data_IF_762509573114
#
_entry.id   IF_762509573114
#
_cell.length_a   1.000
_cell.length_b   1.000
_cell.length_c   1.000
_cell.angle_alpha   90.00
_cell.angle_beta   90.00
_cell.angle_gamma   90.00
#
_symmetry.space_group_name_H-M   'P 1'
#
loop_
_entity.id
_entity.type
_entity.pdbx_description
1 polymer ?
#
# COMPACT_ATOMS: atom_id res chain seq x y z
N UNK A 1 -34.22 12.86 12.44
CA UNK A 1 -32.77 12.45 12.32
C UNK A 1 -32.56 13.86 12.35
N UNK A 2 -31.66 14.75 12.96
CA UNK A 2 -30.75 16.37 13.08
C UNK A 2 -29.62 15.89 12.04
N UNK A 3 -29.01 17.03 11.68
CA UNK A 3 -27.78 17.01 11.10
C UNK A 3 -27.01 16.73 12.56
N UNK A 4 -26.25 15.91 11.72
CA UNK A 4 -24.84 14.82 12.61
C UNK A 4 -25.40 14.09 13.36
N UNK A 5 -27.02 13.62 13.21
CA UNK A 5 -27.31 12.03 13.99
C UNK A 5 -26.83 10.80 13.05
N UNK A 6 -25.76 9.85 13.74
CA UNK A 6 -24.50 9.07 12.65
C UNK A 6 -24.06 9.65 12.23
N UNK A 7 -23.19 10.68 12.15
CA UNK A 7 -22.12 11.12 11.26
C UNK A 7 -22.95 11.79 10.53
N UNK A 8 -23.81 11.86 9.67
CA UNK A 8 -24.40 12.12 8.58
C UNK A 8 -24.98 13.89 8.99
N UNK A 9 -23.87 14.56 7.22
CA UNK A 9 -24.14 15.78 7.26
C UNK A 9 -23.42 16.72 8.64
N UNK A 10 -22.24 16.22 9.66
CA UNK A 10 -21.26 17.00 10.34
C UNK A 10 -19.64 16.88 8.93
N UNK A 11 -18.96 18.18 9.47
CA UNK A 11 -17.56 18.45 9.04
C UNK A 11 -17.15 18.53 10.40
N UNK A 12 -16.11 18.18 11.02
CA UNK A 12 -15.85 16.33 10.55
C UNK A 12 -16.63 15.36 11.73
N UNK A 13 -16.51 14.26 10.13
CA UNK A 13 -17.32 12.96 11.85
C UNK A 13 -16.99 13.05 12.45
N UNK A 14 -18.30 11.90 13.34
CA UNK A 14 -17.51 11.55 14.88
C UNK A 14 -16.95 10.49 14.92
N UNK A 15 -15.87 11.15 16.25
CA UNK A 15 -14.40 10.35 16.62
C UNK A 15 -15.52 9.03 17.26
N UNK A 16 -15.18 7.89 17.17
CA UNK A 16 -15.53 6.54 17.87
C UNK A 16 -14.36 6.01 17.74
N UNK A 17 -14.61 5.21 19.42
CA UNK A 17 -13.02 5.24 20.31
C UNK A 17 -13.25 3.27 19.84
N UNK A 18 -12.22 2.57 19.93
CA UNK A 18 -12.12 1.21 19.73
C UNK A 18 -12.92 0.78 20.67
N UNK A 19 -12.97 0.82 21.82
CA UNK A 19 -14.23 0.28 22.81
C UNK A 19 -15.20 0.14 22.14
N UNK A 20 -16.00 1.79 21.94
CA UNK A 20 -17.24 1.39 21.44
C UNK A 20 -17.23 0.54 20.31
N UNK A 21 -16.10 0.30 19.45
CA UNK A 21 -16.25 -0.21 18.30
C UNK A 21 -16.34 -1.83 18.76
N UNK A 22 -15.56 -2.42 19.68
CA UNK A 22 -15.79 -3.61 20.45
C UNK A 22 -16.86 -3.73 21.66
N UNK A 23 -17.88 -3.07 22.21
CA UNK A 23 -18.84 -3.47 22.91
C UNK A 23 -20.54 -3.00 22.14
N UNK A 24 -20.60 -1.82 21.58
CA UNK A 24 -22.01 -1.36 20.72
C UNK A 24 -21.67 -0.14 19.72
N UNK A 25 -21.92 -0.23 18.43
CA UNK A 25 -21.69 0.94 17.71
C UNK A 25 -23.21 0.67 16.68
N UNK A 26 -24.01 2.07 17.12
CA UNK A 26 -25.30 2.49 16.18
C UNK A 26 -24.67 2.36 14.51
N UNK A 27 -25.57 2.33 13.78
CA UNK A 27 -25.17 2.22 12.24
C UNK A 27 -24.68 4.22 12.13
N UNK A 28 -23.53 3.93 11.94
CA UNK A 28 -23.01 5.48 11.69
C UNK A 28 -21.82 5.34 10.47
N UNK A 29 -21.85 7.30 10.41
CA UNK A 29 -20.32 7.32 9.85
C UNK A 29 -19.36 7.56 11.18
N UNK A 30 -17.97 7.48 10.78
CA UNK A 30 -17.29 7.59 12.01
C UNK A 30 -15.90 7.79 11.16
N UNK A 31 -14.98 8.27 12.46
CA UNK A 31 -13.77 9.03 12.19
C UNK A 31 -12.55 7.75 13.05
N UNK A 32 -11.23 7.76 12.68
CA UNK A 32 -10.42 7.17 13.63
C UNK A 32 -9.76 7.89 13.26
N UNK A 33 -8.33 8.64 14.62
CA UNK A 33 -6.99 8.64 14.13
C UNK A 33 -5.89 7.49 14.99
N UNK A 34 -4.64 7.43 14.24
CA UNK A 34 -3.81 6.15 13.99
C UNK A 34 -3.39 7.23 15.54
N UNK A 35 -3.20 7.90 16.59
CA UNK A 35 -2.01 8.12 17.30
C UNK A 35 -2.12 7.12 18.67
N UNK A 36 -0.76 6.98 19.08
CA UNK A 36 -0.18 5.92 19.96
C UNK A 36 -0.70 6.53 21.19
N UNK A 37 -1.51 7.30 21.87
CA UNK A 37 -2.18 7.64 23.07
C UNK A 37 -3.52 7.65 22.97
N UNK A 38 -4.37 6.95 22.16
CA UNK A 38 -5.81 7.18 22.07
C UNK A 38 -6.56 6.19 21.89
N UNK A 39 -7.24 5.75 22.37
CA UNK A 39 -8.65 4.52 21.98
C UNK A 39 -8.75 4.89 20.57
N UNK A 40 -8.55 4.84 19.51
CA UNK A 40 -8.86 5.75 18.22
C UNK A 40 -7.67 4.88 17.65
N UNK A 41 -6.92 3.97 17.50
CA UNK A 41 -5.87 2.69 16.67
C UNK A 41 -6.19 1.98 16.68
N UNK A 42 -7.81 1.41 16.60
CA UNK A 42 -8.17 0.03 15.98
C UNK A 42 -7.57 -0.50 14.80
N UNK A 43 -7.34 0.30 13.54
CA UNK A 43 -6.92 0.68 12.01
C UNK A 43 -5.85 0.54 11.95
N UNK A 44 -4.92 1.26 13.03
CA UNK A 44 -3.05 1.77 12.96
C UNK A 44 -3.11 2.35 11.79
N UNK A 45 -4.05 3.81 11.25
CA UNK A 45 -4.30 4.79 10.27
C UNK A 45 -5.18 5.34 11.14
N UNK A 46 -5.14 6.64 10.18
CA UNK A 46 -5.66 7.85 10.49
C UNK A 46 -6.96 7.67 8.86
N UNK A 47 -8.58 7.71 9.07
CA UNK A 47 -9.20 7.42 8.38
C UNK A 47 -10.74 7.70 9.08
N UNK A 48 -12.04 7.10 8.09
CA UNK A 48 -12.84 7.17 8.10
C UNK A 48 -13.83 6.12 8.07
N UNK A 49 -14.66 5.71 8.28
CA UNK A 49 -15.70 4.08 8.01
C UNK A 49 -17.44 4.24 8.37
N UNK A 50 -17.51 3.48 7.84
CA UNK A 50 -18.85 2.55 8.44
C UNK A 50 -19.05 1.70 8.59
N UNK A 51 -20.15 1.67 10.40
CA UNK A 51 -20.40 0.60 11.06
C UNK A 51 -22.23 0.33 10.77
N UNK A 52 -22.18 -0.91 10.58
CA UNK A 52 -23.72 -1.64 10.20
C UNK A 52 -23.62 -3.24 11.80
N UNK A 53 -24.76 -2.37 12.98
CA UNK A 53 -24.93 -3.37 13.79
C UNK A 53 -25.55 -4.47 12.61
N UNK A 54 -25.61 -5.92 13.28
CA UNK A 54 -26.45 -7.24 13.08
C UNK A 54 -27.31 -7.21 14.42
N UNK A 55 -26.76 -7.20 15.43
CA UNK A 55 -27.32 -7.17 16.51
C UNK A 55 -26.60 -6.36 17.81
N UNK A 56 -27.04 -6.39 19.09
CA UNK A 56 -26.00 -6.29 20.26
C UNK A 56 -24.84 -6.44 20.63
N UNK A 57 -24.03 -7.36 19.85
CA UNK A 57 -23.16 -8.11 20.33
C UNK A 57 -22.44 -8.45 18.68
N UNK A 58 -22.53 -8.31 18.23
CA UNK A 58 -22.33 -7.87 16.57
C UNK A 58 -22.56 -7.29 15.36
N UNK A 59 -21.02 -6.17 14.80
CA UNK A 59 -21.10 -5.37 13.77
C UNK A 59 -20.18 -5.50 13.05
N UNK A 60 -20.43 -4.88 11.60
CA UNK A 60 -19.18 -5.41 11.12
C UNK A 60 -19.09 -3.69 10.08
N UNK A 61 -17.99 -3.35 9.39
CA UNK A 61 -18.01 -2.12 8.75
C UNK A 61 -16.91 -2.22 7.61
N UNK A 62 -16.56 -0.76 6.98
CA UNK A 62 -15.94 -0.89 6.53
C UNK A 62 -15.02 0.46 6.72
N UNK A 63 -13.80 0.35 7.08
CA UNK A 63 -12.60 1.40 7.37
C UNK A 63 -12.05 1.98 6.21
N UNK A 64 -11.98 3.30 5.60
CA UNK A 64 -11.16 3.65 4.90
C UNK A 64 -9.59 4.49 4.79
N UNK A 65 -8.63 4.36 5.09
CA UNK A 65 -7.81 5.03 5.20
C UNK A 65 -7.61 6.22 4.76
N UNK A 66 -7.16 7.60 5.44
CA UNK A 66 -7.46 8.68 4.94
C UNK A 66 -5.76 8.97 4.17
N UNK A 67 -4.88 8.26 4.14
CA UNK A 67 -3.56 8.36 3.79
C UNK A 67 -3.03 7.45 3.05
N UNK A 68 -3.01 6.69 2.35
CA UNK A 68 -2.84 5.19 1.80
C UNK A 68 -3.84 4.64 0.95
N UNK A 69 -3.77 3.94 0.55
CA UNK A 69 -4.60 2.83 -0.37
C UNK A 69 -5.09 1.74 0.43
N UNK A 70 -5.46 1.63 1.81
CA UNK A 70 -5.68 0.20 2.50
C UNK A 70 -7.36 0.75 2.71
N UNK A 71 -8.25 -0.33 2.43
CA UNK A 71 -9.66 -0.69 2.71
C UNK A 71 -9.54 -1.51 3.50
N UNK A 72 -10.13 -1.82 5.15
CA UNK A 72 -10.22 -2.78 5.65
C UNK A 72 -11.86 -3.38 5.92
N UNK A 73 -12.32 -4.39 5.90
CA UNK A 73 -13.42 -4.85 6.47
C UNK A 73 -13.40 -5.17 7.74
N UNK A 74 -14.18 -4.93 9.01
CA UNK A 74 -13.97 -5.64 10.17
C UNK A 74 -15.19 -6.15 10.85
N UNK A 75 -14.93 -7.19 11.44
CA UNK A 75 -15.92 -7.60 12.83
C UNK A 75 -15.54 -7.19 13.81
N UNK A 76 -16.64 -6.60 14.34
CA UNK A 76 -16.66 -7.18 16.15
C UNK A 76 -17.35 -7.75 16.33
N UNK A 77 -17.24 -9.09 16.90
CA UNK A 77 -18.16 -10.31 17.71
C UNK A 77 -17.80 -10.22 19.47
N UNK A 78 -18.42 -10.07 20.31
CA UNK A 78 -18.26 -10.49 21.34
C UNK A 78 -17.54 -9.70 22.17
N UNK A 79 -17.06 -8.34 21.81
CA UNK A 79 -16.22 -7.63 21.81
C UNK A 79 -14.96 -7.91 21.30
N UNK A 80 -14.85 -8.12 20.74
CA UNK A 80 -13.12 -8.60 19.52
C UNK A 80 -13.80 -7.88 17.87
N UNK A 81 -12.82 -6.96 18.09
CA UNK A 81 -12.19 -6.75 16.60
C UNK A 81 -11.73 -7.65 15.86
N UNK A 82 -11.67 -7.54 14.79
CA UNK A 82 -10.93 -8.80 13.62
C UNK A 82 -10.80 -7.81 12.18
N UNK A 83 -9.88 -7.55 11.77
CA UNK A 83 -9.71 -6.77 10.31
C UNK A 83 -9.22 -7.49 9.35
N UNK A 84 -9.91 -7.34 8.12
CA UNK A 84 -9.36 -8.03 6.95
C UNK A 84 -9.16 -6.80 6.00
N UNK A 85 -8.24 -6.99 5.35
CA UNK A 85 -7.72 -6.12 4.45
C UNK A 85 -8.50 -6.43 3.07
N UNK A 86 -9.07 -5.70 2.10
CA UNK A 86 -9.36 -5.14 0.67
C UNK A 86 -7.82 -5.46 -0.08
N UNK A 87 -7.94 -6.24 -1.02
CA UNK A 87 -6.87 -6.19 -1.80
C UNK A 87 -7.58 -5.59 -3.54
N UNK A 88 -6.86 -4.22 -3.85
CA UNK A 88 -7.65 -3.42 -4.96
C UNK A 88 -6.12 -3.29 -5.73
N UNK A 89 -6.80 -2.74 -6.97
CA UNK A 89 -5.24 -1.51 -7.55
C UNK A 89 -4.74 -0.90 -7.05
N UNK A 90 -4.81 -0.36 -5.99
CA UNK A 90 -4.46 0.90 -5.67
C UNK A 90 -3.16 0.29 -4.62
N UNK A 91 -3.03 -1.45 -3.89
CA UNK A 91 -2.31 -1.74 -3.03
C UNK A 91 -1.80 -3.21 -3.79
N UNK A 92 -2.45 -3.60 -4.81
CA UNK A 92 -1.73 -4.92 -5.55
C UNK A 92 -1.02 -3.92 -7.04
N UNK A 93 -0.02 -4.83 -7.64
CA UNK A 93 0.21 -5.19 -8.90
C UNK A 93 0.73 -6.48 -9.21
N UNK A 94 0.70 -6.62 -10.66
CA UNK A 94 0.60 -7.92 -11.21
C UNK A 94 2.19 -8.04 -11.35
N UNK A 95 2.98 -9.05 -11.53
CA UNK A 95 3.76 -9.60 -12.11
C UNK A 95 4.58 -9.97 -13.47
N UNK A 96 5.48 -10.41 -14.19
CA UNK A 96 5.63 -10.65 -15.21
C UNK A 96 4.87 -11.92 -15.89
N UNK A 97 4.47 -12.51 -14.88
CA UNK A 97 3.56 -13.79 -15.03
C UNK A 97 2.16 -13.58 -14.80
N UNK A 98 2.02 -12.14 -14.80
CA UNK A 98 0.37 -12.02 -14.34
C UNK A 98 -0.46 -12.30 -13.01
N UNK A 99 0.17 -12.54 -12.55
CA UNK A 99 -0.23 -12.75 -10.52
C UNK A 99 0.02 -11.03 -10.02
N UNK A 100 -1.26 -11.73 -8.94
CA UNK A 100 -1.76 -10.60 -8.12
C UNK A 100 -0.65 -11.13 -7.22
N UNK A 101 -0.14 -9.47 -6.50
CA UNK A 101 0.70 -9.23 -5.22
C UNK A 101 0.93 -8.00 -4.97
N UNK A 102 0.98 -7.58 -3.49
CA UNK A 102 0.81 -6.63 -2.95
C UNK A 102 1.69 -5.43 -3.68
N UNK A 103 1.31 -4.19 -3.64
CA UNK A 103 2.10 -3.08 -4.00
C UNK A 103 3.46 -3.02 -3.25
N UNK A 104 4.43 -2.50 -4.17
CA UNK A 104 6.34 -1.93 -3.26
C UNK A 104 6.21 -1.09 -4.62
N UNK A 105 7.73 -0.43 -4.42
CA UNK A 105 8.24 0.47 -5.20
C UNK A 105 8.75 -0.97 -6.08
N UNK A 106 8.52 -0.80 -7.57
CA UNK A 106 8.20 -1.97 -8.04
C UNK A 106 8.78 -1.10 -9.79
N UNK A 107 9.79 -2.06 -10.20
CA UNK A 107 10.26 -1.41 -11.71
C UNK A 107 9.99 -2.90 -12.78
N UNK A 108 9.47 -2.68 -13.78
CA UNK A 108 9.22 -3.44 -14.74
C UNK A 108 11.00 -3.07 -15.84
N UNK A 109 11.64 -3.78 -15.72
CA UNK A 109 12.84 -3.59 -16.94
C UNK A 109 12.63 -4.82 -18.01
N UNK A 110 12.92 -3.78 -19.08
CA UNK A 110 13.09 -4.15 -20.23
C UNK A 110 14.40 -3.71 -21.09
N UNK A 111 14.36 -4.81 -22.14
CA UNK A 111 15.45 -4.19 -22.52
C UNK A 111 16.31 -3.29 -23.16
N UNK A 112 15.47 -2.32 -23.35
CA UNK A 112 15.29 -0.49 -23.66
C UNK A 112 15.26 0.25 -22.64
N UNK A 113 13.76 0.10 -21.75
CA UNK A 113 13.17 0.58 -20.78
C UNK A 113 13.27 0.55 -19.97
N UNK A 114 12.91 1.25 -18.56
CA UNK A 114 11.76 0.88 -17.67
C UNK A 114 10.20 1.34 -17.16
N UNK A 115 9.52 0.45 -16.67
CA UNK A 115 7.91 1.08 -16.58
C UNK A 115 7.88 1.12 -14.62
N UNK A 116 7.67 2.27 -13.95
CA UNK A 116 8.08 2.55 -12.87
C UNK A 116 6.24 2.81 -12.12
N UNK A 117 6.50 2.17 -10.92
CA UNK A 117 4.82 2.52 -10.32
C UNK A 117 5.10 4.18 -9.50
N UNK A 118 4.09 4.61 -9.04
CA UNK A 118 3.93 6.17 -8.36
C UNK A 118 4.79 5.81 -7.10
N UNK A 119 5.35 4.76 -6.38
CA UNK A 119 6.04 4.33 -5.31
C UNK A 119 7.72 4.42 -5.78
N UNK A 120 8.16 3.90 -7.23
CA UNK A 120 9.07 4.10 -7.81
C UNK A 120 9.84 5.07 -8.36
N UNK A 121 8.95 6.11 -8.66
CA UNK A 121 9.26 7.48 -9.21
C UNK A 121 10.46 8.07 -9.17
N UNK A 122 11.01 8.01 -10.15
CA UNK A 122 12.89 8.91 -10.42
C UNK A 122 13.42 7.97 -10.55
N UNK A 123 13.56 7.07 -10.38
CA UNK A 123 14.51 6.03 -11.06
C UNK A 123 14.60 5.57 -12.40
N UNK A 124 15.86 5.87 -12.52
CA UNK A 124 16.68 5.57 -14.30
C UNK A 124 17.00 4.53 -14.37
N UNK A 125 17.26 3.93 -15.63
CA UNK A 125 18.02 2.75 -16.46
C UNK A 125 19.03 3.54 -17.33
N UNK A 126 20.63 2.10 -16.58
CA UNK A 126 21.46 2.41 -17.31
C UNK A 126 21.92 1.27 -17.63
N UNK A 127 21.63 0.95 -19.05
CA UNK A 127 22.21 -0.17 -19.74
C UNK A 127 23.92 -0.15 -19.98
N UNK A 128 24.20 -1.81 -19.56
CA UNK A 128 25.76 -1.66 -19.07
C UNK A 128 26.44 -2.28 -20.16
N UNK A 129 25.02 -3.11 -20.97
CA UNK A 129 25.90 -3.83 -22.02
C UNK A 129 24.50 -4.75 -22.36
N UNK A 130 24.84 -6.18 -23.22
CA UNK A 130 23.79 -7.09 -23.39
C UNK A 130 23.83 -7.85 -21.87
N UNK A 131 22.11 -7.95 -21.50
CA UNK A 131 22.09 -8.69 -20.52
C UNK A 131 22.31 -7.78 -19.43
N UNK A 132 22.77 -7.22 -19.17
CA UNK A 132 23.34 -6.06 -17.94
C UNK A 132 22.62 -4.37 -17.90
N UNK A 133 22.12 -4.40 -16.61
CA UNK A 133 20.99 -3.47 -16.57
C UNK A 133 21.24 -2.58 -15.43
N UNK A 134 21.43 -1.78 -15.39
CA UNK A 134 21.83 -1.12 -13.66
C UNK A 134 20.66 0.45 -13.79
N UNK A 135 20.11 -0.41 -12.46
CA UNK A 135 18.80 0.79 -12.08
C UNK A 135 20.02 1.59 -10.77
N UNK A 136 19.86 3.47 -10.63
CA UNK A 136 19.67 4.36 -10.38
C UNK A 136 19.01 4.72 -9.30
N UNK A 137 19.06 4.74 -8.02
CA UNK A 137 18.27 6.03 -6.77
C UNK A 137 17.83 4.63 -6.43
N UNK A 138 17.99 3.87 -5.62
CA UNK A 138 17.22 2.75 -5.37
C UNK A 138 18.24 2.57 -3.90
N UNK A 139 17.97 2.05 -2.63
CA UNK A 139 18.61 1.35 -1.76
C UNK A 139 18.79 -0.08 -1.34
N UNK A 140 18.82 -0.73 -2.39
CA UNK A 140 18.57 -2.11 -2.78
C UNK A 140 17.51 -2.42 -3.14
N UNK A 141 17.24 -4.11 -2.73
CA UNK A 141 16.06 -4.95 -2.81
C UNK A 141 15.17 -5.21 -1.86
N UNK A 142 13.94 -4.71 -2.22
CA UNK A 142 13.00 -4.51 -1.23
C UNK A 142 13.40 -5.73 0.04
N UNK A 143 13.38 -4.80 1.50
CA UNK A 143 13.35 -5.96 2.57
C UNK A 143 11.84 -6.52 3.16
N UNK A 144 11.05 -6.68 2.26
CA UNK A 144 9.80 -7.23 2.66
C UNK A 144 9.84 -8.50 2.56
N UNK A 145 9.71 -10.09 3.28
CA UNK A 145 9.72 -10.88 2.56
C UNK A 145 8.78 -11.69 2.14
N UNK A 146 7.60 -11.03 2.13
CA UNK A 146 6.19 -11.54 1.00
C UNK A 146 6.74 -11.17 -0.24
N UNK A 147 8.12 -11.15 -0.88
CA UNK A 147 7.98 -10.94 -2.34
C UNK A 147 9.16 -11.50 -2.86
N UNK A 148 9.71 -12.11 -1.77
CA UNK A 148 11.19 -13.24 -2.30
C UNK A 148 11.73 -13.48 -1.39
N UNK A 149 11.58 -13.63 0.26
CA UNK A 149 11.90 -13.83 1.30
C UNK A 149 13.66 -12.74 1.10
N UNK A 150 14.78 -13.92 1.78
CA UNK A 150 16.23 -12.81 1.52
C UNK A 150 16.68 -12.41 0.81
N UNK A 151 15.83 -12.65 -0.47
CA UNK A 151 16.50 -12.48 -1.85
C UNK A 151 16.02 -11.38 -2.51
N UNK A 152 14.94 -10.89 -1.76
CA UNK A 152 13.78 -9.55 -2.23
C UNK A 152 13.21 -9.67 -3.26
N UNK A 153 12.49 -8.97 -4.12
CA UNK A 153 11.61 -9.44 -4.91
C UNK A 153 11.91 -9.21 -6.13
N UNK A 154 12.37 -10.08 -6.54
CA UNK A 154 13.09 -10.68 -8.24
C UNK A 154 11.51 -11.81 -8.79
N UNK A 155 11.13 -10.93 -10.35
CA UNK A 155 10.58 -12.11 -11.09
C UNK A 155 10.97 -12.20 -12.51
N UNK A 156 11.78 -13.17 -12.41
CA UNK A 156 12.19 -13.33 -13.62
C UNK A 156 10.56 -13.75 -14.62
N UNK A 157 10.92 -13.49 -16.14
CA UNK A 157 9.65 -13.88 -17.13
C UNK A 157 9.51 -15.61 -17.62
N UNK A 158 8.02 -16.16 -17.16
CA UNK A 158 8.37 -17.11 -17.45
C UNK A 158 7.88 -17.55 -19.32
N UNK A 159 8.43 -17.95 -19.81
CA UNK A 159 7.32 -18.88 -21.23
C UNK A 159 5.93 -19.29 -20.59
N UNK A 160 5.23 -19.60 -21.92
CA UNK A 160 4.22 -20.54 -22.07
C UNK A 160 4.11 -21.90 -21.57
N UNK A 161 5.44 -22.35 -21.33
CA UNK A 161 5.27 -23.59 -20.74
C UNK A 161 5.54 -23.46 -19.61
N UNK A 162 5.63 -22.34 -18.79
CA UNK A 162 5.95 -22.26 -17.58
C UNK A 162 7.31 -22.37 -16.83
N UNK A 163 7.94 -22.57 -18.01
CA UNK A 163 9.55 -22.28 -17.54
C UNK A 163 10.43 -20.61 -17.62
N UNK A 164 10.97 -20.90 -17.06
CA UNK A 164 11.89 -19.36 -17.08
C UNK A 164 12.46 -19.03 -18.22
N UNK A 165 12.50 -17.70 -18.91
CA UNK A 165 12.99 -17.36 -20.31
C UNK A 165 14.85 -17.58 -20.25
N UNK A 166 15.15 -16.73 -18.87
CA UNK A 166 16.22 -16.67 -18.60
C UNK A 166 16.68 -16.84 -17.04
N UNK A 167 18.49 -16.73 -17.08
CA UNK A 167 19.10 -16.96 -15.75
C UNK A 167 19.03 -15.41 -15.18
N UNK A 168 18.38 -15.18 -14.05
CA UNK A 168 18.11 -13.56 -13.29
C UNK A 168 19.27 -13.35 -12.43
N UNK A 169 20.24 -12.78 -12.56
CA UNK A 169 20.84 -12.60 -10.83
C UNK A 169 21.02 -10.83 -10.89
N UNK A 170 21.09 -10.53 -9.74
CA UNK A 170 21.37 -9.06 -9.33
C UNK A 170 22.72 -9.03 -8.32
N UNK A 171 23.23 -7.92 -8.26
CA UNK A 171 23.99 -7.27 -7.27
C UNK A 171 23.93 -5.96 -6.80
N UNK A 172 23.75 -5.73 -5.34
CA UNK A 172 23.14 -4.57 -5.11
C UNK A 172 24.95 -3.40 -4.74
N UNK A 173 24.66 -2.62 -5.34
CA UNK A 173 26.36 -1.62 -5.33
C UNK A 173 26.19 -1.04 -3.48
N UNK A 174 27.43 -0.46 -3.32
CA UNK A 174 27.15 -0.02 -1.90
C UNK A 174 26.35 1.13 -2.00
N UNK A 175 26.55 2.26 -3.52
CA UNK A 175 25.19 3.24 -2.74
C UNK A 175 24.15 2.79 -3.04
N UNK A 176 23.71 1.93 -2.83
CA UNK A 176 22.42 1.33 -2.79
C UNK A 176 21.47 0.74 -4.41
N UNK A 177 22.18 1.32 -5.81
CA UNK A 177 21.96 0.83 -7.17
C UNK A 177 21.83 -0.27 -7.15
N UNK A 178 21.46 -1.04 -8.31
CA UNK A 178 21.00 -2.66 -8.42
C UNK A 178 21.79 -2.65 -9.69
N UNK A 179 22.62 -3.52 -10.12
CA UNK A 179 22.95 -4.30 -11.40
C UNK A 179 22.16 -5.78 -11.76
N UNK A 180 21.64 -5.56 -12.81
CA UNK A 180 20.82 -6.99 -12.91
C UNK A 180 21.44 -7.53 -14.21
N UNK A 181 21.71 -8.91 -14.05
CA UNK A 181 22.28 -9.81 -14.97
C UNK A 181 21.52 -10.88 -15.40
N UNK A 182 21.29 -10.96 -16.95
CA UNK A 182 20.22 -11.50 -17.59
C UNK A 182 21.42 -13.05 -18.34
N UNK A 183 20.96 -13.65 -18.71
CA UNK A 183 21.55 -14.93 -19.23
C UNK A 183 20.63 -15.76 -20.04
N UNK A 184 21.33 -16.42 -20.86
CA UNK A 184 19.97 -17.18 -21.75
C UNK A 184 20.04 -18.61 -20.48
N UNK A 185 19.10 -18.92 -20.24
CA UNK A 185 18.46 -20.46 -19.81
C UNK A 185 17.83 -21.40 -20.75
N UNK A 186 19.58 -22.50 -20.87
CA UNK A 186 18.96 -23.55 -22.15
C UNK A 186 18.68 -24.66 -21.42
N UNK A 187 17.53 -25.18 -22.07
CA UNK A 187 16.61 -26.34 -21.64
C UNK A 187 16.83 -27.77 -22.31
N UNK A 188 17.70 -28.37 -22.19
CA UNK A 188 17.82 -29.89 -22.96
C UNK A 188 16.36 -30.77 -23.16
N UNK A 189 15.73 -30.94 -22.08
CA UNK A 189 14.51 -31.77 -21.87
C UNK A 189 13.63 -31.29 -22.67
N UNK A 190 13.65 -30.27 -23.31
CA UNK A 190 12.43 -29.69 -24.33
C UNK A 190 12.19 -30.43 -25.63
N UNK A 191 10.99 -30.95 -25.93
CA UNK A 191 11.00 -31.71 -27.28
C UNK A 191 11.40 -30.22 -28.48
N UNK A 192 11.89 -31.00 -29.60
CA UNK A 192 12.38 -30.46 -30.67
C UNK A 192 11.46 -29.37 -30.98
N UNK A 193 10.10 -29.91 -31.37
CA UNK A 193 8.93 -28.51 -31.62
C UNK A 193 9.10 -27.27 -30.91
N UNK A 194 9.03 -28.12 -29.88
CA UNK A 194 9.14 -26.48 -28.57
C UNK A 194 9.86 -25.76 -28.30
N UNK A 195 10.97 -26.55 -28.44
CA UNK A 195 12.45 -26.02 -28.54
C UNK A 195 12.26 -24.63 -30.02
N UNK A 196 12.37 -25.64 -31.08
CA UNK A 196 11.98 -24.15 -32.18
C UNK A 196 11.21 -22.93 -32.21
N UNK A 197 9.59 -23.50 -31.67
CA UNK A 197 8.96 -22.68 -31.57
C UNK A 197 9.34 -21.46 -30.56
N UNK A 198 10.08 -21.92 -29.55
CA UNK A 198 10.84 -21.00 -28.80
C UNK A 198 12.06 -20.12 -28.73
N UNK A 199 12.64 -20.69 -30.26
CA UNK A 199 14.06 -19.44 -30.84
C UNK A 199 13.00 -19.16 -31.45
N UNK A 200 12.23 -19.25 -32.48
CA UNK A 200 11.33 -18.41 -33.46
C UNK A 200 10.56 -17.37 -32.86
N UNK A 201 10.22 -17.51 -31.37
CA UNK A 201 9.18 -16.04 -30.46
C UNK A 201 10.38 -15.70 -30.52
N UNK A 202 11.12 -16.02 -30.02
CA UNK A 202 12.39 -15.55 -28.87
C UNK A 202 14.31 -14.96 -29.83
N UNK A 203 14.02 -14.40 -30.52
CA UNK A 203 15.01 -14.42 -31.55
C UNK A 203 16.39 -14.31 -30.96
N UNK A 204 16.28 -13.20 -29.38
CA UNK A 204 17.48 -13.14 -29.01
C UNK A 204 18.24 -14.31 -28.44
N UNK A 205 17.61 -15.48 -28.52
CA UNK A 205 18.17 -17.05 -28.02
C UNK A 205 18.88 -17.41 -29.20
N UNK A 206 19.08 -16.43 -30.24
CA UNK A 206 20.13 -17.63 -31.61
C UNK A 206 21.19 -16.07 -31.54
N UNK A 207 22.19 -16.75 -31.71
CA UNK A 207 23.28 -15.90 -32.42
C UNK A 207 22.99 -15.47 -33.62
N UNK A 208 24.53 -15.04 -33.92
CA UNK A 208 24.31 -14.04 -35.86
C UNK A 208 24.23 -15.45 -36.62
N UNK A 209 24.53 -16.33 -36.38
CA UNK A 209 24.22 -17.10 -37.46
C UNK A 209 23.31 -18.25 -37.61
N UNK A 210 22.11 -17.88 -36.60
CA UNK A 210 21.05 -18.76 -36.29
C UNK A 210 20.79 -19.91 -35.29
N UNK A 211 21.90 -20.11 -34.92
CA UNK A 211 22.64 -20.63 -33.73
C UNK A 211 21.81 -20.75 -32.57
N UNK A 212 21.48 -21.32 -31.67
CA UNK A 212 20.74 -21.63 -30.07
C UNK A 212 21.91 -21.01 -29.68
N UNK A 213 22.04 -19.60 -28.18
CA UNK A 213 22.73 -19.81 -27.89
C UNK A 213 23.47 -20.83 -26.56
N UNK A 214 24.35 -20.65 -26.25
CA UNK A 214 24.53 -21.64 -24.88
C UNK A 214 24.19 -20.66 -23.58
N UNK A 215 24.10 -22.03 -22.97
CA UNK A 215 23.67 -22.02 -21.25
C UNK A 215 24.46 -21.03 -20.97
N UNK A 216 23.63 -19.80 -20.24
CA UNK A 216 24.55 -18.33 -19.21
C UNK A 216 24.99 -17.69 -20.50
N UNK A 217 24.75 -17.90 -21.38
CA UNK A 217 25.25 -16.63 -22.20
C UNK A 217 24.60 -15.28 -22.17
N UNK A 218 25.41 -14.45 -22.29
CA UNK A 218 24.50 -12.79 -21.96
C UNK A 218 23.40 -12.59 -23.10
N UNK A 219 22.52 -12.46 -22.58
CA UNK A 219 21.61 -12.40 -23.54
C UNK A 219 21.04 -11.16 -22.59
N UNK A 220 19.64 -10.30 -23.69
CA UNK A 220 18.79 -9.13 -23.14
C UNK A 220 17.56 -9.73 -23.04
N UNK A 221 16.84 -9.03 -22.37
CA UNK A 221 14.94 -9.20 -21.65
C UNK A 221 14.34 -9.59 -23.23
N UNK A 222 13.89 -10.47 -23.34
CA UNK A 222 13.57 -11.20 -25.03
C UNK A 222 12.06 -9.72 -25.47
N UNK A 223 11.43 -9.46 -26.13
CA UNK A 223 10.63 -8.39 -26.24
C UNK A 223 9.01 -9.01 -25.70
N UNK A 224 8.42 -7.99 -25.56
CA UNK A 224 6.97 -8.07 -24.68
C UNK A 224 6.95 -8.57 -23.32
N UNK A 225 8.70 -8.98 -22.83
CA UNK A 225 8.76 -9.71 -21.67
C UNK A 225 9.61 -7.91 -20.63
N UNK A 226 9.29 -8.07 -19.46
CA UNK A 226 10.02 -7.65 -18.16
C UNK A 226 10.60 -8.72 -17.26
N UNK A 227 11.65 -7.76 -16.55
CA UNK A 227 11.88 -8.45 -14.92
C UNK A 227 11.11 -7.81 -13.83
N UNK A 228 10.12 -8.37 -12.98
CA UNK A 228 9.81 -7.05 -12.24
C UNK A 228 10.71 -7.22 -11.11
N UNK A 229 11.15 -6.08 -10.03
CA UNK A 229 12.69 -6.06 -9.90
C UNK A 229 11.90 -4.97 -8.35
N UNK A 230 11.64 -5.50 -7.14
CA UNK A 230 11.11 -4.94 -5.93
C UNK A 230 11.84 -4.33 -5.35
N UNK A 231 12.24 -2.92 -5.29
CA UNK A 231 13.39 -1.90 -4.02
C UNK A 231 12.88 -1.43 -3.09
N UNK A 232 13.90 -0.90 -2.68
CA UNK A 232 13.89 -0.09 -1.22
C UNK A 232 14.00 1.10 -1.97
N UNK A 233 13.04 2.29 -1.40
CA UNK A 233 12.57 3.59 -1.78
C UNK A 233 14.01 4.22 -1.15
N UNK A 234 14.37 5.44 -0.58
CA UNK A 234 15.05 6.35 -0.59
C UNK A 234 13.87 7.48 0.58
N UNK A 235 14.44 7.88 1.50
CA UNK A 235 12.78 8.54 1.93
C UNK A 235 12.92 10.20 1.54
N UNK A 236 13.71 10.57 1.05
CA UNK A 236 13.36 11.42 0.04
C UNK A 236 13.11 11.21 -1.38
N UNK A 237 12.25 10.24 -1.47
CA UNK A 237 11.73 9.88 -2.84
C UNK A 237 11.20 10.61 -3.08
N UNK A 238 10.56 11.01 -4.25
CA UNK A 238 9.62 11.70 -4.92
C UNK A 238 8.03 11.18 -4.20
N UNK A 239 7.95 9.96 -4.03
CA UNK A 239 6.46 9.42 -3.33
C UNK A 239 6.77 9.47 -1.88
N UNK A 240 7.91 9.37 -1.47
CA UNK A 240 8.25 9.46 0.00
C UNK A 240 7.39 10.64 0.41
N UNK A 241 7.76 12.13 -0.32
CA UNK A 241 8.12 13.41 0.39
C UNK A 241 6.72 13.61 -0.25
N UNK A 242 5.80 13.18 -1.26
CA UNK A 242 4.25 13.84 -1.09
C UNK A 242 3.98 12.65 -0.18
N UNK A 243 3.83 11.80 0.13
CA UNK A 243 2.95 11.44 1.22
C UNK A 243 3.30 11.66 2.84
N UNK A 244 4.46 11.92 3.11
CA UNK A 244 4.91 12.63 4.01
C UNK A 244 4.25 14.16 4.32
N UNK A 245 4.13 14.38 2.78
CA UNK A 245 3.30 15.95 3.08
C UNK A 245 2.04 15.94 3.30
N UNK A 246 1.03 14.82 2.60
CA UNK A 246 0.16 14.55 3.00
C UNK A 246 -0.26 13.89 4.37
N UNK A 247 0.31 13.24 4.65
CA UNK A 247 -0.05 12.70 6.43
C UNK A 247 0.34 14.39 7.38
N UNK A 248 1.35 15.16 7.00
CA UNK A 248 1.81 16.93 8.04
C UNK A 248 0.42 17.12 7.81
N UNK A 249 -0.07 17.89 6.02
CA UNK A 249 -1.55 18.34 5.98
C UNK A 249 -2.46 17.73 6.80
N UNK A 250 -2.82 16.11 7.17
CA UNK A 250 -3.95 15.60 7.44
C UNK A 250 -3.83 15.58 8.90
N UNK A 251 -2.56 15.63 9.49
CA UNK A 251 -2.14 15.87 11.01
C UNK A 251 -2.89 16.93 11.23
N UNK A 252 -2.17 18.52 10.65
CA UNK A 252 -2.21 19.45 11.22
C UNK A 252 -4.10 20.11 11.46
N UNK A 253 -4.50 19.73 9.88
CA UNK A 253 -5.95 19.42 10.18
C UNK A 253 -6.75 18.71 11.13
N UNK A 254 -6.37 17.68 11.50
CA UNK A 254 -6.93 17.18 12.44
C UNK A 254 -6.86 17.55 14.37
N UNK A 255 -5.76 18.15 14.41
CA UNK A 255 -5.11 19.02 15.53
C UNK A 255 -6.06 20.10 15.30
N UNK A 256 -6.45 20.98 14.26
CA UNK A 256 -6.96 22.07 14.00
C UNK A 256 -8.64 21.99 14.69
N UNK A 257 -9.47 21.19 13.71
CA UNK A 257 -10.42 20.32 13.97
C UNK A 257 -10.70 20.32 15.24
N UNK A 258 -9.46 19.16 16.60
CA UNK A 258 -10.18 18.88 17.63
C UNK A 258 -9.51 20.08 18.82
N UNK A 259 -9.29 21.21 17.99
CA UNK A 259 -9.22 22.38 18.60
C UNK A 259 -10.29 23.13 18.26
N UNK A 260 -10.96 23.08 17.66
CA UNK A 260 -11.95 23.91 17.65
C UNK A 260 -13.15 22.51 18.67
N UNK A 261 -13.34 21.52 18.25
CA UNK A 261 -14.25 20.52 19.04
C UNK A 261 -14.28 21.03 20.44
N UNK A 262 -12.74 21.14 21.23
CA UNK A 262 -12.32 21.45 22.45
C UNK A 262 -12.98 22.58 23.18
N UNK A 263 -12.94 23.68 21.93
CA UNK A 263 -13.31 25.22 22.52
C UNK A 263 -14.95 25.20 22.25
N UNK A 264 -15.44 25.02 21.90
CA UNK A 264 -16.49 24.72 21.61
C UNK A 264 -17.79 23.79 22.50
N UNK A 265 -16.78 22.66 22.80
CA UNK A 265 -17.49 21.78 24.01
C UNK A 265 -17.44 22.77 25.41
N UNK A 266 -16.34 23.59 25.64
CA UNK A 266 -15.84 24.15 27.04
C UNK A 266 -16.79 25.45 26.87
N UNK A 267 -17.20 25.68 25.89
CA UNK A 267 -18.02 26.68 25.59
C UNK A 267 -19.45 26.40 26.10
N UNK A 268 -20.16 25.23 25.66
CA UNK A 268 -21.32 25.09 25.71
C UNK A 268 -21.13 24.16 27.05
N UNK A 269 -20.37 23.63 27.88
CA UNK A 269 -19.93 23.53 29.01
C UNK A 269 -20.72 24.83 30.09
N UNK A 270 -19.69 25.93 29.97
CA UNK A 270 -19.84 27.04 30.48
C UNK A 270 -21.17 27.41 30.29
N UNK A 271 -21.83 27.33 28.96
CA UNK A 271 -23.10 27.99 29.25
C UNK A 271 -24.19 27.46 30.01
N UNK A 272 -23.60 26.17 29.85
CA UNK A 272 -24.90 25.16 30.83
C UNK A 272 -25.05 25.61 32.34
N UNK A 273 -23.30 25.51 32.98
CA UNK A 273 -23.19 26.04 34.07
C UNK A 273 -23.93 27.64 34.40
N UNK A 274 -23.56 28.20 33.51
CA UNK A 274 -23.78 29.42 33.60
C UNK A 274 -25.80 29.85 33.65
N UNK A 275 -26.40 28.52 32.89
CA UNK A 275 -27.96 28.38 33.41
C UNK A 275 -28.26 27.41 34.20
N UNK A 276 -27.28 26.78 35.13
CA UNK A 276 -27.49 25.88 36.60
C UNK A 276 -27.79 26.98 37.33
N UNK A 277 -26.48 27.82 37.48
CA UNK A 277 -26.17 29.17 38.19
C UNK A 277 -27.70 29.99 38.53
N UNK A 278 -28.33 30.18 37.29
CA UNK A 278 -28.71 31.27 36.93
C UNK A 278 -30.68 30.53 37.73
N UNK A 279 -30.60 29.02 37.50
CA UNK A 279 -32.04 28.53 37.80
C UNK A 279 -32.02 28.05 39.40
N UNK A 280 -30.68 27.87 40.69
CA UNK A 280 -30.71 27.82 41.25
C UNK A 280 -30.75 29.49 42.19
N UNK A 281 -30.21 30.44 41.52
CA UNK A 281 -30.42 31.58 42.34
C UNK A 281 -32.04 32.02 42.01
N UNK A 282 -32.93 31.45 41.14
CA UNK A 282 -34.20 31.82 40.95
C UNK A 282 -35.05 30.93 41.91
N UNK A 283 -34.42 29.54 42.06
CA UNK A 283 -35.32 28.82 43.28
C UNK A 283 -35.10 29.05 44.30
N UNK A 284 -33.89 29.79 44.87
CA UNK A 284 -33.87 30.59 46.12
C UNK A 284 -34.35 32.00 46.90
N UNK A 285 -34.60 32.70 45.26
CA UNK A 285 -35.82 33.48 45.11
C UNK A 285 -37.48 33.78 45.59
N UNK A 286 -37.80 32.66 45.42
CA UNK A 286 -38.88 31.92 44.97
C UNK A 286 -39.49 31.11 46.57
N UNK A 287 -38.41 30.65 47.31
CA UNK A 287 -38.91 30.06 48.73
C UNK A 287 -38.54 31.05 50.11
N UNK A 288 -38.33 32.74 49.76
CA UNK A 288 -38.69 33.39 50.80
C UNK A 288 -40.10 33.88 50.80
#
# INVERSE_FOLDING_TARGET
>A
MLVGDFGIGVMPGNVVKGAELAKTSYAQFFRQGGGSSDDTNTFNSWGAGITSPYDSTRHYGLFFEGVGARVQHYSSIAGIIKTNTFYTTANTTKDANGNLKAASPIIKVFADHIELNDESEGIELEKLGTGRYKLKGTLGMNSDASWGGYNGGLVAPLGINGLELLWVDYKVLPDGDIIIETNYRKHSDLPPPVLLKRLITYPEFMDENGDELESYAPVDIPNGHWIDVRVNMPSDSIYNQKLAEAERLAKIEAERVAKEEAEKAAREEAERLEEESKQEQASKLEGE
#
